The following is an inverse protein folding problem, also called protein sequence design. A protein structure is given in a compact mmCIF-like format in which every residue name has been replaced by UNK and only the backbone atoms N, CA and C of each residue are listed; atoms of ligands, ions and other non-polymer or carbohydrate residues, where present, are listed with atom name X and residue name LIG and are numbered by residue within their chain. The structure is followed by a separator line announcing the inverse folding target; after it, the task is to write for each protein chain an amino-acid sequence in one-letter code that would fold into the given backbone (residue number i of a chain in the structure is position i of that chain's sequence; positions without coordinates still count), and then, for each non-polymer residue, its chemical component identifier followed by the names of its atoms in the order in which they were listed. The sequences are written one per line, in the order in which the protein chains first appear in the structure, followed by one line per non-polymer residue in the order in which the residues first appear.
data_IF_066092412558
#
_entry.id   IF_066092412558
#
_cell.length_a   1.000
_cell.length_b   1.000
_cell.length_c   1.000
_cell.angle_alpha   90.00
_cell.angle_beta   90.00
_cell.angle_gamma   90.00
#
_symmetry.space_group_name_H-M   'P 1'
#
loop_
_entity.id
_entity.type
_entity.pdbx_description
1 polymer ?
#
# COMPACT_ATOMS: atom_id res chain seq x y z
N UNK A 1 -6.13 -2.01 -10.80
CA UNK A 1 -4.50 -2.24 -11.55
C UNK A 1 -4.35 -2.76 -11.36
N UNK A 2 -2.67 -3.50 -11.84
CA UNK A 2 -1.87 -4.21 -11.61
C UNK A 2 -0.61 -3.20 -11.58
N UNK A 3 0.17 -3.36 -10.45
CA UNK A 3 1.73 -3.19 -10.28
C UNK A 3 2.68 -3.83 -10.13
N UNK A 4 3.37 -3.66 -11.02
CA UNK A 4 4.73 -5.14 -10.98
C UNK A 4 5.77 -4.21 -10.14
N UNK A 5 6.30 -4.62 -9.47
CA UNK A 5 7.50 -3.79 -8.85
C UNK A 5 8.94 -5.02 -8.90
N UNK A 6 9.83 -4.62 -9.15
CA UNK A 6 10.80 -6.26 -9.59
C UNK A 6 12.24 -5.69 -8.36
N UNK A 7 13.32 -6.79 -8.20
CA UNK A 7 14.62 -6.21 -7.49
C UNK A 7 14.78 -5.42 -6.06
N UNK A 8 15.51 -4.19 -5.54
CA UNK A 8 15.35 -3.53 -4.62
C UNK A 8 13.98 -2.67 -4.58
N UNK A 9 13.58 -2.39 -5.70
CA UNK A 9 11.51 -1.17 -5.40
C UNK A 9 11.06 -2.75 -4.68
N UNK A 10 11.29 -4.08 -5.01
CA UNK A 10 9.79 -4.89 -4.72
C UNK A 10 10.56 -5.40 -3.51
N UNK A 11 11.57 -5.47 -2.57
CA UNK A 11 12.19 -5.64 -1.45
C UNK A 11 11.84 -4.40 -0.13
N UNK A 12 12.00 -2.90 -0.91
CA UNK A 12 11.09 -2.00 -0.10
C UNK A 12 10.12 -2.18 -0.02
N UNK A 13 8.92 -1.91 -1.10
CA UNK A 13 7.49 -2.44 -1.53
C UNK A 13 7.21 -3.30 -0.22
N UNK A 14 8.11 -4.96 -0.05
CA UNK A 14 7.66 -5.96 0.76
C UNK A 14 8.14 -5.38 2.68
N UNK A 15 8.98 -4.54 2.82
CA UNK A 15 9.60 -4.32 4.04
C UNK A 15 8.55 -3.02 4.75
N UNK A 16 7.79 -2.15 3.90
CA UNK A 16 7.09 -0.79 4.29
C UNK A 16 6.07 -0.69 4.00
N UNK A 17 5.45 -1.39 3.03
CA UNK A 17 4.22 -1.66 2.43
C UNK A 17 3.12 -2.35 3.30
N UNK A 18 2.00 -1.14 3.78
CA UNK A 18 0.92 -2.34 4.41
C UNK A 18 -0.29 -1.93 3.50
N UNK A 19 -1.66 -2.74 3.97
CA UNK A 19 -2.73 -2.49 2.88
C UNK A 19 -3.66 -1.45 3.77
N UNK A 20 -3.49 -0.03 2.58
CA UNK A 20 -4.06 0.62 2.82
C UNK A 20 -3.68 1.92 2.91
N UNK A 21 -2.00 2.33 2.65
CA UNK A 21 -1.23 3.63 2.40
C UNK A 21 -1.55 3.84 1.12
N UNK A 22 -0.94 4.74 1.58
CA UNK A 22 -1.20 5.96 -0.06
C UNK A 22 0.03 5.56 -0.91
N UNK A 23 0.41 5.70 -2.02
CA UNK A 23 1.55 5.61 -2.63
C UNK A 23 1.27 6.52 -3.72
N UNK A 24 2.67 7.11 -4.65
CA UNK A 24 3.04 7.54 -5.29
C UNK A 24 3.66 6.34 -6.27
N UNK A 25 3.03 6.10 -7.43
CA UNK A 25 3.71 4.95 -8.27
C UNK A 25 4.31 5.68 -9.61
N UNK A 26 5.63 5.41 -10.35
CA UNK A 26 5.58 5.72 -11.85
C UNK A 26 6.54 4.91 -12.27
N UNK A 27 6.03 4.29 -13.46
CA UNK A 27 6.39 3.41 -14.42
C UNK A 27 5.83 2.92 -15.87
N UNK A 28 6.24 2.31 -16.26
CA UNK A 28 6.06 1.97 -18.05
C UNK A 28 4.20 1.03 -18.04
N UNK A 29 3.88 1.14 -18.90
CA UNK A 29 2.26 0.12 -19.15
C UNK A 29 2.86 -0.72 -19.64
N UNK A 30 2.31 -1.90 -19.31
CA UNK A 30 3.06 -3.02 -20.18
C UNK A 30 1.73 -3.84 -20.70
N UNK A 31 1.39 -4.43 -21.94
CA UNK A 31 0.50 -5.27 -21.96
C UNK A 31 1.17 -7.29 -21.15
N UNK A 32 0.93 -8.26 -21.49
CA UNK A 32 1.23 -9.07 -20.88
C UNK A 32 -0.06 -10.04 -21.48
N UNK A 33 0.56 -10.73 -22.36
CA UNK A 33 -0.51 -12.16 -22.80
C UNK A 33 0.11 -13.39 -22.62
N UNK A 34 -0.75 -14.06 -22.00
CA UNK A 34 -0.80 -15.57 -21.23
C UNK A 34 -1.82 -16.52 -22.08
N UNK A 35 -1.53 -17.15 -21.30
CA UNK A 35 -2.69 -18.60 -22.06
C UNK A 35 -2.99 -19.45 -20.58
N UNK A 36 -4.04 -19.50 -20.20
CA UNK A 36 -4.68 -20.47 -19.46
C UNK A 36 -4.30 -22.07 -19.35
N UNK A 37 -4.57 -22.80 -18.56
CA UNK A 37 -4.38 -24.37 -18.65
C UNK A 37 -5.85 -25.02 -19.38
N UNK A 38 -6.91 -24.16 -19.64
CA UNK A 38 -7.86 -24.90 -20.94
C UNK A 38 -7.81 -24.01 -21.97
N UNK A 39 -6.52 -23.12 -22.87
CA UNK A 39 -6.13 -22.96 -24.06
C UNK A 39 -6.34 -21.88 -24.18
N UNK A 40 -7.16 -21.32 -23.23
CA UNK A 40 -8.15 -19.57 -23.45
C UNK A 40 -6.61 -18.43 -23.40
N UNK A 41 -6.83 -17.47 -24.17
CA UNK A 41 -5.64 -16.55 -23.90
C UNK A 41 -6.48 -15.36 -23.46
N UNK A 42 -4.99 -14.39 -22.32
CA UNK A 42 -5.61 -13.80 -21.34
C UNK A 42 -4.73 -12.64 -21.83
N UNK A 43 -5.06 -11.62 -21.67
CA UNK A 43 -4.40 -9.89 -22.13
C UNK A 43 -4.58 -9.54 -20.88
N UNK A 44 -3.64 -9.34 -19.99
CA UNK A 44 -3.19 -8.45 -18.79
C UNK A 44 -2.44 -7.13 -19.04
N UNK A 45 -3.15 -5.86 -18.88
CA UNK A 45 -2.57 -4.94 -18.73
C UNK A 45 -1.55 -4.27 -17.43
N UNK A 46 -0.93 -4.13 -17.59
CA UNK A 46 -0.05 -4.19 -16.16
C UNK A 46 1.17 -2.70 -16.15
N UNK A 47 1.84 -2.12 -14.78
CA UNK A 47 2.37 -1.02 -14.32
C UNK A 47 3.41 -1.85 -14.14
N UNK A 48 5.19 -1.96 -15.07
CA UNK A 48 5.75 -2.01 -14.44
C UNK A 48 6.85 -0.66 -14.01
N UNK A 49 7.08 -1.42 -12.21
CA UNK A 49 7.18 0.23 -11.45
C UNK A 49 8.34 0.30 -11.43
N UNK A 50 9.06 1.70 -12.04
CA UNK A 50 10.55 2.27 -11.75
C UNK A 50 10.83 2.92 -10.81
N UNK A 51 9.17 3.92 -10.14
CA UNK A 51 9.71 4.49 -8.98
C UNK A 51 8.34 4.00 -7.99
N UNK A 52 8.49 4.36 -6.37
CA UNK A 52 7.72 4.92 -5.77
C UNK A 52 7.79 5.73 -4.59
N UNK A 53 6.82 6.29 -4.34
CA UNK A 53 7.04 7.27 -3.21
C UNK A 53 5.97 7.23 -2.02
N UNK A 54 6.27 6.88 -0.95
CA UNK A 54 5.30 6.85 0.12
C UNK A 54 4.80 8.23 0.26
N UNK A 55 3.43 8.02 0.43
CA UNK A 55 2.21 9.57 0.40
C UNK A 55 2.01 9.40 1.93
N UNK A 56 2.23 9.87 3.24
CA UNK A 56 2.57 9.45 4.57
C UNK A 56 1.29 8.89 4.97
N UNK A 57 0.91 8.42 6.02
CA UNK A 57 -0.40 8.03 6.48
C UNK A 57 -1.29 9.14 6.54
N UNK A 58 -2.69 8.99 5.74
CA UNK A 58 -4.00 9.65 6.38
C UNK A 58 -3.79 9.41 7.71
N UNK A 59 -3.82 10.35 8.59
CA UNK A 59 -3.92 10.26 9.99
C UNK A 59 -5.01 9.90 10.61
N UNK A 60 -5.21 8.13 10.69
CA UNK A 60 -6.57 7.27 11.23
C UNK A 60 -6.97 8.15 12.01
N UNK A 61 -8.15 8.59 11.98
CA UNK A 61 -8.68 9.27 13.26
C UNK A 61 -10.06 8.12 14.05
N UNK A 62 -8.93 7.71 14.35
CA UNK A 62 -9.28 6.44 16.00
C UNK A 62 -8.12 6.60 17.01
N UNK A 63 -7.65 7.46 17.14
CA UNK A 63 -7.22 7.75 18.67
C UNK A 63 -8.60 8.88 18.99
N UNK A 64 -9.01 7.63 19.66
CA UNK A 64 -9.96 7.97 20.94
C UNK A 64 -8.99 8.27 22.04
N UNK A 65 -9.39 9.74 22.44
CA UNK A 65 -8.78 9.85 23.58
C UNK A 65 -9.33 8.73 24.84
N UNK A 66 -8.23 7.93 25.82
CA UNK A 66 -8.10 7.10 26.66
C UNK A 66 -8.47 8.32 27.83
N UNK A 67 -9.67 8.99 28.10
CA UNK A 67 -9.28 9.85 29.52
C UNK A 67 -9.36 9.09 30.40
N UNK A 68 -8.07 9.70 31.17
CA UNK A 68 -7.48 9.35 31.83
C UNK A 68 -8.56 9.79 33.24
N UNK A 69 -9.57 9.55 34.19
CA UNK A 69 -10.19 9.96 34.58
C UNK A 69 -8.91 10.51 35.89
N UNK A 70 -7.95 10.96 35.98
CA UNK A 70 -7.48 11.09 37.11
C UNK A 70 -8.43 11.67 38.35
N UNK A 71 -8.76 11.07 39.54
CA UNK A 71 -9.05 10.91 40.99
C UNK A 71 -8.09 12.02 41.58
N UNK A 72 -8.57 13.80 41.24
CA UNK A 72 -8.44 14.65 41.40
C UNK A 72 -9.40 14.79 43.24
N UNK A 73 -8.71 14.13 43.90
CA UNK A 73 -9.44 13.81 45.28
C UNK A 73 -8.80 15.38 45.74
N UNK A 74 -10.31 16.42 45.56
CA UNK A 74 -9.49 17.88 46.26
C UNK A 74 -10.25 17.50 47.76
N UNK A 75 -8.87 17.71 48.53
CA UNK A 75 -9.32 18.10 50.38
C UNK A 75 -9.75 18.98 50.85
N UNK A 76 -10.97 18.56 51.22
CA UNK A 76 -11.50 19.19 52.25
C UNK A 76 -11.72 18.89 53.43
#
# INVERSE_FOLDING_TARGET
FNIVAWGSLAEICNQYLTKGQQVYIEGRLQSRNWEDSEGKRHTSIEVVANEMIMLGERRSQNEQPQESETDDEFPF
#
